data_IF_364182954983
#
_entry.id   IF_364182954983
#
_cell.length_a   1.000
_cell.length_b   1.000
_cell.length_c   1.000
_cell.angle_alpha   90.00
_cell.angle_beta   90.00
_cell.angle_gamma   90.00
#
_symmetry.space_group_name_H-M   'P 1'
#
loop_
_entity.id
_entity.type
_entity.pdbx_description
1 polymer ?
#
# COMPACT_ATOMS: atom_id res chain seq x y z
N UNK A 1 -10.50 9.51 -12.80
CA UNK A 1 -8.92 9.99 -12.86
C UNK A 1 -7.82 9.45 -12.10
N UNK A 2 -6.85 8.70 -12.90
CA UNK A 2 -5.93 8.72 -11.84
C UNK A 2 -5.13 9.36 -11.14
N UNK A 3 -4.53 9.22 -9.63
CA UNK A 3 -4.10 10.32 -8.71
C UNK A 3 -3.03 10.43 -9.36
N UNK A 4 -2.26 11.84 -9.39
CA UNK A 4 -0.87 12.62 -9.76
C UNK A 4 -0.22 13.36 -8.92
N UNK A 5 0.86 13.23 -9.36
CA UNK A 5 2.20 13.80 -8.36
C UNK A 5 0.83 15.78 -7.90
N UNK A 6 1.28 16.40 -6.62
CA UNK A 6 0.01 17.04 -6.28
C UNK A 6 -0.86 17.24 -5.81
N UNK A 7 -1.74 16.09 -6.27
CA UNK A 7 -3.22 15.32 -5.94
C UNK A 7 -3.12 14.98 -4.35
N UNK A 8 -4.46 15.49 -3.89
CA UNK A 8 -4.35 14.99 -2.21
C UNK A 8 -4.86 13.63 -2.05
N UNK A 9 -4.88 12.58 -1.64
CA UNK A 9 -5.47 11.40 -1.13
C UNK A 9 -6.74 11.88 -0.89
N UNK A 10 -7.71 10.84 -1.29
CA UNK A 10 -9.13 10.73 -0.83
C UNK A 10 -9.20 10.75 0.79
N UNK A 11 -10.20 11.20 1.17
CA UNK A 11 -10.53 11.03 2.65
C UNK A 11 -11.81 9.34 2.43
N UNK A 12 -11.29 8.41 2.64
CA UNK A 12 -12.01 7.32 2.50
C UNK A 12 -11.98 6.17 3.75
N UNK A 13 -12.34 5.15 4.00
CA UNK A 13 -12.20 4.32 4.73
C UNK A 13 -11.18 2.84 4.88
N UNK A 14 -10.00 2.35 5.40
CA UNK A 14 -9.33 1.16 5.46
C UNK A 14 -9.93 0.43 6.49
N UNK A 15 -9.30 -0.56 6.42
CA UNK A 15 -9.93 -1.59 8.06
C UNK A 15 -8.64 -2.13 8.04
N UNK A 16 -7.67 -1.92 9.19
CA UNK A 16 -7.06 -2.64 10.22
C UNK A 16 -8.10 -4.02 11.14
N UNK A 17 -7.15 -4.91 11.65
CA UNK A 17 -7.84 -5.81 12.42
C UNK A 17 -6.79 -5.18 14.15
N UNK A 18 -7.95 -4.95 14.66
CA UNK A 18 -7.90 -4.89 15.79
C UNK A 18 -6.98 -5.97 17.06
N UNK A 19 -6.99 -5.06 18.19
CA UNK A 19 -6.18 -6.63 19.44
C UNK A 19 -7.71 -7.42 19.74
N UNK A 20 -8.65 -7.06 20.02
CA UNK A 20 -10.20 -8.17 20.12
C UNK A 20 -10.10 -8.92 18.72
N UNK A 21 -9.42 -9.17 17.60
CA UNK A 21 -9.83 -9.83 16.13
C UNK A 21 -10.36 -9.20 15.23
N UNK A 22 -11.09 -8.14 15.48
CA UNK A 22 -12.32 -7.69 14.73
C UNK A 22 -11.78 -6.77 14.69
N UNK A 23 -12.57 -5.99 13.06
CA UNK A 23 -11.62 -4.79 11.59
C UNK A 23 -12.02 -3.73 12.70
N UNK A 24 -10.97 -3.05 12.56
CA UNK A 24 -11.33 -1.57 13.14
C UNK A 24 -11.18 -0.43 11.86
N UNK A 25 -11.83 0.61 12.13
CA UNK A 25 -12.10 1.49 10.94
C UNK A 25 -10.45 2.51 11.18
N UNK A 26 -9.95 2.44 10.22
CA UNK A 26 -8.60 3.34 9.79
C UNK A 26 -9.02 4.86 8.88
N UNK A 27 -9.14 5.68 8.75
CA UNK A 27 -9.35 6.96 7.84
C UNK A 27 -7.79 6.88 6.92
N UNK A 28 -8.17 6.81 5.92
CA UNK A 28 -7.24 7.49 4.98
C UNK A 28 -5.99 8.28 5.44
N UNK A 29 -6.94 9.97 5.77
CA UNK A 29 -6.36 11.16 6.08
C UNK A 29 -5.49 10.97 7.39
N UNK A 30 -5.85 10.13 8.45
CA UNK A 30 -5.36 9.85 9.91
C UNK A 30 -4.26 8.83 9.52
N UNK A 31 -3.79 8.24 8.76
CA UNK A 31 -3.24 7.06 8.63
C UNK A 31 -1.99 7.57 7.29
N UNK A 32 -2.67 8.46 6.56
CA UNK A 32 -1.37 8.76 5.46
C UNK A 32 -1.18 10.34 5.26
N UNK A 33 -2.22 11.28 5.68
CA UNK A 33 -2.25 12.18 5.60
C UNK A 33 -1.57 13.47 6.50
N UNK A 34 -0.34 13.05 7.30
CA UNK A 34 0.69 13.37 7.71
C UNK A 34 2.06 12.94 7.63
N UNK A 35 2.71 13.90 8.36
CA UNK A 35 4.53 13.52 7.67
C UNK A 35 4.87 13.05 6.45
N UNK A 36 5.84 12.31 5.87
CA UNK A 36 6.10 11.97 5.30
C UNK A 36 6.07 10.27 5.28
N UNK A 37 5.22 9.80 4.13
CA UNK A 37 4.47 8.68 4.26
C UNK A 37 4.81 7.87 3.04
N UNK A 38 5.65 7.17 2.77
CA UNK A 38 5.59 6.08 1.90
C UNK A 38 4.37 5.04 1.33
N UNK A 39 3.59 4.69 0.82
CA UNK A 39 2.77 4.05 0.53
C UNK A 39 2.91 2.87 -1.08
N UNK A 40 2.77 1.54 -0.36
CA UNK A 40 2.65 0.90 -1.64
C UNK A 40 1.66 -0.43 -1.78
N UNK A 41 0.89 -0.13 -2.72
CA UNK A 41 -0.29 -0.95 -2.98
C UNK A 41 0.21 -2.22 -3.61
N UNK A 42 -0.46 -3.53 -3.94
CA UNK A 42 -0.45 -4.99 -4.20
C UNK A 42 -1.81 -5.35 -4.64
N UNK A 43 -1.52 -6.08 -5.94
CA UNK A 43 -3.27 -6.44 -6.50
C UNK A 43 -3.71 -7.42 -5.30
N UNK A 44 -3.27 -8.21 -4.55
CA UNK A 44 -3.56 -8.90 -3.64
C UNK A 44 -2.70 -9.95 -2.27
N UNK A 45 -2.73 -9.98 -0.90
CA UNK A 45 -2.14 -10.48 0.35
C UNK A 45 -1.82 -12.13 -0.76
N UNK A 46 -0.94 -12.90 -0.35
CA UNK A 46 -0.43 -14.24 -0.54
C UNK A 46 -0.10 -14.48 -2.27
N UNK A 47 -0.40 -13.47 -3.10
CA UNK A 47 0.07 -13.69 -4.31
C UNK A 47 1.51 -13.97 -4.77
N UNK A 48 1.88 -14.55 -5.77
CA UNK A 48 3.17 -14.72 -5.44
C UNK A 48 4.38 -13.11 -5.83
N UNK A 49 4.66 -12.21 -6.89
CA UNK A 49 5.38 -11.27 -7.04
C UNK A 49 4.91 -10.18 -5.68
N UNK A 50 3.99 -10.78 -5.22
CA UNK A 50 3.38 -9.07 -3.90
C UNK A 50 4.39 -10.26 -2.48
N UNK A 51 4.12 -11.22 -2.54
CA UNK A 51 4.78 -12.12 -1.17
C UNK A 51 6.39 -12.01 -1.58
N UNK A 52 6.82 -12.45 -2.84
CA UNK A 52 8.33 -13.14 -2.82
C UNK A 52 8.99 -11.76 -2.92
N UNK A 53 8.35 -10.74 -3.31
CA UNK A 53 9.24 -9.82 -3.91
C UNK A 53 9.17 -8.12 -3.00
N UNK A 54 7.37 -7.59 -3.43
CA UNK A 54 7.20 -6.32 -3.48
C UNK A 54 7.24 -6.28 -1.72
N UNK A 55 6.62 -7.30 -0.83
CA UNK A 55 6.17 -6.75 0.38
C UNK A 55 7.24 -6.93 1.15
N UNK A 56 8.28 -7.73 1.02
CA UNK A 56 9.76 -8.35 1.63
C UNK A 56 11.02 -7.44 1.52
N UNK A 57 10.39 -6.54 0.00
CA UNK A 57 11.81 -5.76 -0.36
C UNK A 57 11.53 -4.23 0.74
N UNK A 58 10.05 -3.90 0.98
CA UNK A 58 9.57 -2.98 2.04
C UNK A 58 10.46 -3.38 3.20
N UNK A 59 10.14 -4.51 4.06
CA UNK A 59 10.29 -5.03 5.25
C UNK A 59 11.74 -5.36 5.32
N UNK A 60 12.78 -5.63 4.39
CA UNK A 60 13.84 -5.32 4.48
C UNK A 60 14.78 -4.20 4.86
N UNK A 61 14.19 -2.78 4.29
CA UNK A 61 14.51 -1.73 3.79
C UNK A 61 13.77 -0.69 5.14
N UNK A 62 12.74 -1.33 5.86
CA UNK A 62 11.87 -0.26 6.36
C UNK A 62 12.99 0.83 7.26
N UNK A 63 14.01 0.33 7.63
CA UNK A 63 15.12 1.28 8.36
C UNK A 63 15.54 2.55 7.19
N UNK A 64 15.81 1.82 6.31
CA UNK A 64 17.02 3.05 5.76
C UNK A 64 15.31 3.88 5.17
N UNK A 65 14.16 3.17 4.93
CA UNK A 65 13.36 4.43 4.28
C UNK A 65 12.62 5.29 5.54
N UNK A 66 13.05 4.72 7.39
CA UNK A 66 12.67 5.65 8.38
C UNK A 66 13.89 6.57 8.30
N UNK A 67 15.23 6.15 7.92
CA UNK A 67 16.60 6.85 8.16
C UNK A 67 16.24 8.14 7.14
N UNK A 68 15.46 8.04 6.04
CA UNK A 68 15.27 9.55 5.17
C UNK A 68 13.88 10.17 5.56
N UNK A 69 13.28 9.79 6.82
CA UNK A 69 12.63 10.27 7.47
C UNK A 69 11.39 10.25 7.04
N UNK A 70 10.75 8.79 6.42
CA UNK A 70 9.45 8.39 6.84
C UNK A 70 9.22 7.93 7.55
N UNK A 71 8.32 8.37 8.08
CA UNK A 71 7.38 8.68 9.53
C UNK A 71 6.28 6.92 9.07
N UNK A 72 5.61 6.50 8.32
CA UNK A 72 4.64 5.94 7.69
C UNK A 72 5.33 5.46 6.60
N UNK A 73 5.32 3.74 6.70
CA UNK A 73 5.22 2.77 5.52
C UNK A 73 4.00 2.10 5.59
N UNK A 74 3.02 2.07 4.00
CA UNK A 74 1.51 1.55 4.83
C UNK A 74 1.70 0.42 3.08
N UNK A 75 1.09 -0.49 3.26
CA UNK A 75 0.63 -1.28 2.67
C UNK A 75 -0.81 -1.38 2.52
N UNK A 76 -1.29 -1.11 0.84
CA UNK A 76 -2.69 -1.74 0.52
C UNK A 76 -2.61 -2.95 0.02
N UNK A 77 -4.11 -3.26 -0.13
CA UNK A 77 -4.70 -4.33 -0.85
C UNK A 77 -6.14 -4.37 -0.55
N UNK A 78 -6.98 -4.23 -1.99
CA UNK A 78 -8.26 -4.85 -1.67
C UNK A 78 -8.40 -6.26 -0.87
N UNK A 79 -8.04 -6.14 0.04
CA UNK A 79 -8.65 -7.86 0.68
C UNK A 79 -9.10 -7.59 2.16
N UNK A 80 -9.68 -8.25 2.50
CA UNK A 80 -10.36 -8.36 4.34
C UNK A 80 -9.11 -8.01 5.35
N UNK A 81 -9.51 -7.25 6.12
CA UNK A 81 -8.33 -7.00 7.37
C UNK A 81 -8.14 -8.45 8.15
N UNK A 82 -9.04 -9.07 7.94
CA UNK A 82 -8.09 -10.64 8.55
C UNK A 82 -6.91 -11.41 7.77
N UNK A 83 -7.32 -11.25 6.40
CA UNK A 83 -6.33 -11.42 6.01
C UNK A 83 -5.13 -11.03 5.24
N UNK A 84 -5.11 -9.74 5.53
CA UNK A 84 -3.97 -8.46 5.25
C UNK A 84 -3.29 -8.53 6.42
N UNK A 85 -4.35 -8.90 7.95
CA UNK A 85 -3.05 -9.10 9.58
C UNK A 85 -2.34 -10.24 9.19
N UNK A 86 -3.36 -11.53 8.92
CA UNK A 86 -2.60 -13.19 8.48
C UNK A 86 -1.44 -12.67 7.43
N UNK A 87 -1.21 -12.16 6.83
CA UNK A 87 -0.32 -11.84 6.03
C UNK A 87 0.93 -11.14 5.80
N UNK A 88 0.22 -10.00 6.71
CA UNK A 88 1.70 -9.36 7.57
C UNK A 88 2.70 -9.88 8.44
N UNK A 89 1.96 -10.52 9.19
CA UNK A 89 2.58 -11.41 10.21
C UNK A 89 3.19 -12.49 9.46
N UNK A 90 2.44 -13.29 8.44
CA UNK A 90 3.49 -14.11 7.60
C UNK A 90 4.68 -13.55 6.70
N UNK A 91 4.91 -12.53 6.74
CA UNK A 91 5.76 -11.93 6.05
C UNK A 91 6.78 -11.16 7.14
N UNK A 92 6.81 -11.23 8.36
CA UNK A 92 7.42 -10.31 9.82
C UNK A 92 7.09 -8.80 9.34
N UNK A 93 6.28 -7.87 9.06
CA UNK A 93 5.88 -6.70 8.12
C UNK A 93 5.86 -5.62 9.69
N UNK A 94 6.43 -6.01 10.92
CA UNK A 94 6.60 -5.21 11.69
C UNK A 94 6.55 -4.06 11.42
N UNK A 95 6.01 -3.06 11.61
CA UNK A 95 6.23 -1.20 11.30
C UNK A 95 5.70 -0.96 10.10
N UNK A 96 5.21 -1.95 9.36
CA UNK A 96 4.34 -1.39 7.77
C UNK A 96 2.96 -1.43 8.42
N UNK A 97 2.29 -0.62 7.82
CA UNK A 97 0.65 -0.69 8.36
C UNK A 97 0.08 -1.48 7.15
N UNK A 98 -0.83 -2.22 7.47
CA UNK A 98 -1.01 -3.03 6.75
C UNK A 98 -2.67 -2.88 6.41
N UNK A 99 -2.88 -2.22 5.53
CA UNK A 99 -4.39 -1.57 5.14
C UNK A 99 -4.78 -2.45 4.06
N UNK A 100 -6.30 -2.80 4.31
CA UNK A 100 -7.15 -3.55 4.04
C UNK A 100 -8.61 -2.56 3.62
N UNK A 101 -8.12 -2.79 2.03
CA UNK A 101 -9.25 -1.75 1.29
C UNK A 101 -10.66 -2.88 0.75
N UNK A 102 -11.70 -2.05 0.99
CA UNK A 102 -12.77 -2.45 0.79
C UNK A 102 -12.83 -2.53 -1.19
N UNK A 103 -12.23 -1.81 -1.61
CA UNK A 103 -11.86 -0.96 -3.27
C UNK A 103 -12.84 0.11 -3.49
N UNK A 104 -12.97 1.09 -1.95
CA UNK A 104 -12.79 2.46 -2.19
C UNK A 104 -11.93 3.32 -2.15
N UNK A 105 -11.06 3.06 -1.57
CA UNK A 105 -9.46 3.87 -1.90
C UNK A 105 -9.21 3.59 -3.61
N UNK A 106 -8.49 2.26 -3.66
CA UNK A 106 -8.19 2.24 -4.89
C UNK A 106 -9.39 2.76 -6.24
N UNK A 107 -10.69 2.80 -5.88
CA UNK A 107 -11.55 3.36 -7.05
C UNK A 107 -11.24 4.53 -6.77
N UNK A 108 -11.26 5.36 -5.87
CA UNK A 108 -11.05 6.71 -5.96
C UNK A 108 -9.94 7.63 -6.22
N UNK A 109 -8.86 7.12 -5.81
CA UNK A 109 -7.92 6.85 -6.90
C UNK A 109 -7.39 6.57 -7.99
N UNK A 110 -8.36 5.87 -8.73
CA UNK A 110 -8.41 5.54 -10.35
C UNK A 110 -7.41 4.11 -10.31
N UNK A 111 -6.97 3.49 -9.52
CA UNK A 111 -5.70 2.54 -9.68
C UNK A 111 -6.29 1.43 -9.89
N UNK A 112 -7.59 1.13 -10.41
CA UNK A 112 -8.15 -0.42 -10.29
C UNK A 112 -7.70 -1.44 -11.54
N UNK A 113 -7.49 -2.32 -11.06
CA UNK A 113 -7.59 -3.83 -12.17
C UNK A 113 -8.73 -4.77 -11.81
N UNK A 114 -8.93 -4.90 -13.12
CA UNK A 114 -9.66 -6.44 -13.57
C UNK A 114 -8.44 -7.36 -12.93
N UNK A 115 -9.02 -8.76 -11.70
CA UNK A 115 -7.97 -9.65 -11.86
C UNK A 115 -8.47 -10.91 -11.57
N UNK A 116 -9.58 -10.85 -12.65
CA UNK A 116 -10.87 -11.95 -12.42
C UNK A 116 -10.06 -13.05 -13.59
N UNK A 117 -9.29 -12.83 -14.69
CA UNK A 117 -8.04 -13.92 -14.83
C UNK A 117 -7.30 -14.98 -14.34
N UNK A 118 -7.53 -14.28 -12.62
CA UNK A 118 -6.71 -14.98 -11.97
C UNK A 118 -7.28 -15.60 -11.10
N UNK A 119 -8.36 -15.92 -10.69
CA UNK A 119 -9.65 -16.23 -10.29
C UNK A 119 -9.63 -15.19 -8.47
N UNK A 120 -9.06 -13.72 -9.19
CA UNK A 120 -9.90 -12.81 -8.12
C UNK A 120 -10.49 -11.99 -8.83
N UNK A 121 -11.36 -11.00 -7.54
CA UNK A 121 -12.21 -9.65 -7.99
C UNK A 121 -11.39 -8.59 -8.72
N UNK A 122 -11.80 -7.43 -8.51
CA UNK A 122 -11.37 -6.36 -8.58
C UNK A 122 -10.70 -5.90 -7.49
N UNK A 123 -9.17 -5.51 -8.02
CA UNK A 123 -7.93 -4.99 -6.90
C UNK A 123 -7.36 -3.89 -7.55
N UNK A 124 -6.37 -3.74 -6.34
CA UNK A 124 -5.38 -2.80 -7.31
C UNK A 124 -4.75 -2.87 -8.00
N UNK A 125 -4.20 -1.93 -8.58
CA UNK A 125 -2.87 -1.97 -9.44
C UNK A 125 -1.64 -1.68 -8.58
N UNK A 126 -0.64 -2.64 -8.77
CA UNK A 126 0.71 -2.51 -8.55
C UNK A 126 1.13 -1.15 -8.43
N UNK A 127 1.52 -0.51 -7.32
CA UNK A 127 2.13 1.10 -6.92
C UNK A 127 2.80 1.41 -6.12
N UNK A 128 3.58 2.39 -5.81
CA UNK A 128 4.40 3.26 -4.70
C UNK A 128 4.02 4.14 -4.67
N UNK A 129 3.53 5.37 -3.81
CA UNK A 129 4.02 6.58 -3.56
C UNK A 129 4.19 7.15 -2.74
N UNK A 130 4.87 8.07 -2.81
CA UNK A 130 5.34 9.22 -1.58
C UNK A 130 4.84 10.51 -1.40
N UNK A 131 3.87 10.73 -0.21
CA UNK A 131 2.88 11.40 0.28
C UNK A 131 3.83 12.91 1.36
N UNK A 132 3.86 14.10 1.05
CA UNK A 132 3.99 14.87 2.11
C UNK A 132 2.54 15.09 2.35
N UNK A 133 2.23 15.46 3.86
CA UNK A 133 1.07 15.79 4.48
C UNK A 133 -0.24 15.07 3.66
N UNK A 134 -0.17 13.97 2.97
CA UNK A 134 -1.60 13.28 2.36
C UNK A 134 -1.65 14.01 0.97
N UNK A 135 -0.03 15.10 0.82
CA UNK A 135 -0.11 15.46 -0.81
C UNK A 135 0.69 14.49 -1.67
N UNK A 136 0.43 13.57 -2.79
CA UNK A 136 1.11 12.92 -3.71
C UNK A 136 2.97 13.62 -4.38
N UNK A 137 3.74 13.35 -3.55
CA UNK A 137 4.97 14.08 -4.34
C UNK A 137 6.09 12.94 -5.09
N UNK A 138 5.33 11.98 -5.41
CA UNK A 138 5.85 10.98 -5.96
C UNK A 138 4.96 9.38 -6.45
N UNK A 139 4.50 9.28 -7.26
CA UNK A 139 3.79 8.55 -7.91
C UNK A 139 4.18 7.05 -8.97
N UNK A 140 4.84 5.81 -8.80
CA UNK A 140 5.13 4.97 -9.55
C UNK A 140 4.29 3.79 -10.09
N UNK A 141 3.06 3.78 -11.16
CA UNK A 141 2.71 2.96 -11.47
C UNK A 141 2.97 1.54 -11.88
N UNK A 142 2.83 0.69 -11.63
CA UNK A 142 3.61 -0.69 -12.86
C UNK A 142 2.51 -0.41 -14.00
N UNK A 143 3.58 -0.80 -15.20
CA UNK A 143 2.84 -1.29 -16.54
C UNK A 143 2.29 -2.44 -16.78
N UNK A 144 2.97 -3.56 -16.17
CA UNK A 144 2.45 -4.85 -15.97
C UNK A 144 2.10 -5.33 -14.74
N UNK A 145 2.81 -7.41 -14.76
CA UNK A 145 2.72 -8.02 -13.44
C UNK A 145 3.96 -7.70 -12.64
N UNK A 146 5.31 -6.81 -13.31
CA UNK A 146 6.30 -7.14 -12.40
C UNK A 146 6.20 -6.30 -11.14
N UNK A 147 7.33 -6.15 -10.68
CA UNK A 147 7.92 -5.43 -9.46
C UNK A 147 8.84 -4.46 -10.16
N UNK A 148 8.93 -3.39 -10.21
CA UNK A 148 10.02 -2.49 -10.93
C UNK A 148 10.01 -1.04 -10.29
N UNK A 149 8.88 0.11 -10.69
CA UNK A 149 9.33 1.47 -10.42
C UNK A 149 8.64 1.50 -9.28
N UNK A 150 7.49 0.59 -8.47
CA UNK A 150 7.12 0.24 -7.15
C UNK A 150 8.17 -0.48 -6.11
N UNK A 151 9.16 -0.82 -6.78
CA UNK A 151 10.14 -1.70 -5.66
C UNK A 151 10.91 -0.76 -4.85
N UNK A 152 11.12 -1.23 -3.62
CA UNK A 152 11.50 -0.11 -2.46
C UNK A 152 12.99 0.25 -2.67
N UNK A 153 13.64 -0.45 -3.74
CA UNK A 153 15.04 -0.02 -3.72
C UNK A 153 14.81 1.46 -4.63
N UNK A 154 13.94 1.29 -5.65
CA UNK A 154 13.62 2.39 -6.58
C UNK A 154 13.20 3.75 -5.85
N UNK A 155 12.04 3.42 -4.59
CA UNK A 155 11.57 4.35 -4.00
C UNK A 155 12.36 5.48 -2.86
N UNK A 156 13.50 4.17 -2.44
CA UNK A 156 14.16 5.06 -2.00
C UNK A 156 15.44 5.69 -2.70
N UNK A 157 15.70 5.72 -4.22
CA UNK A 157 15.94 6.57 -4.60
C UNK A 157 15.19 7.93 -4.69
N UNK A 158 13.85 8.07 -4.35
CA UNK A 158 12.94 9.03 -4.71
C UNK A 158 12.97 10.20 -3.28
N UNK A 159 13.59 9.37 -2.24
CA UNK A 159 13.24 9.81 -0.35
C UNK A 159 14.56 11.22 -0.28
#
# INVERSE_FOLDING_TARGET
MAISVGDKIPNVQFRVLGSSGMPETVNSHDALGKGKVVVFAVPGAFTPGCSMVHLPGYVQNREALKAKGVETIACVSVNDPWVMDAWGKAQGADGILMLADSGEFTRSVGLEMDGSGFGLGTRSQRYSAILQDGVVTEINVEQGPGVTVSACEIVLGHL
#
